data_IF_637012964605
#
_entry.id   IF_637012964605
#
_cell.length_a   1.000
_cell.length_b   1.000
_cell.length_c   1.000
_cell.angle_alpha   90.00
_cell.angle_beta   90.00
_cell.angle_gamma   90.00
#
_symmetry.space_group_name_H-M   'P 1'
#
loop_
_entity.id
_entity.type
_entity.pdbx_description
1 polymer ?
#
# COMPACT_ATOMS: atom_id res chain seq x y z
N UNK A 1 0.09 -43.98 6.90
CA UNK A 1 0.16 -43.33 5.41
C UNK A 1 0.23 -42.38 5.51
N UNK A 2 1.64 -41.45 5.33
CA UNK A 2 1.42 -40.42 5.62
C UNK A 2 1.46 -39.40 4.34
N UNK A 3 0.36 -38.52 4.55
CA UNK A 3 0.57 -37.47 3.10
C UNK A 3 0.50 -36.02 3.96
N UNK A 4 1.80 -35.64 3.36
CA UNK A 4 2.24 -34.50 3.92
C UNK A 4 1.87 -33.29 2.73
N UNK A 5 1.25 -32.02 3.56
CA UNK A 5 0.57 -31.57 2.43
C UNK A 5 1.68 -30.03 2.87
N UNK A 6 2.78 -30.14 1.58
CA UNK A 6 3.81 -29.28 1.09
C UNK A 6 3.15 -28.11 0.23
N UNK A 7 2.79 -26.75 1.20
CA UNK A 7 1.99 -25.90 0.70
C UNK A 7 2.35 -24.20 1.01
N UNK A 8 2.62 -24.48 2.69
CA UNK A 8 2.64 -23.34 3.45
C UNK A 8 3.24 -22.11 3.07
N UNK A 9 4.22 -22.24 2.01
CA UNK A 9 5.52 -20.88 1.51
C UNK A 9 5.71 -20.64 0.24
N UNK A 10 4.95 -21.22 -0.74
CA UNK A 10 4.78 -21.08 -1.73
C UNK A 10 3.96 -19.97 -2.19
N UNK A 11 2.60 -19.64 -1.75
CA UNK A 11 2.26 -18.28 -2.09
C UNK A 11 2.79 -17.19 -1.59
N UNK A 12 3.25 -16.66 -0.12
CA UNK A 12 4.12 -15.64 0.03
C UNK A 12 5.22 -15.46 -0.74
N UNK A 13 6.03 -16.61 -1.31
CA UNK A 13 7.23 -15.95 -2.49
C UNK A 13 6.53 -15.80 -3.35
N UNK A 14 5.42 -16.11 -4.17
CA UNK A 14 4.79 -15.25 -5.28
C UNK A 14 4.15 -14.35 -4.87
N UNK A 15 3.69 -13.85 -4.14
CA UNK A 15 3.37 -12.25 -3.04
C UNK A 15 4.52 -11.82 -3.00
N UNK A 16 5.47 -11.97 -2.87
CA UNK A 16 6.63 -11.58 -2.40
C UNK A 16 7.21 -10.94 -4.19
N UNK A 17 7.39 -11.59 -5.15
CA UNK A 17 7.88 -11.04 -6.38
C UNK A 17 6.57 -10.62 -7.24
N UNK A 18 5.48 -10.37 -6.45
CA UNK A 18 4.26 -9.30 -6.84
C UNK A 18 4.47 -8.27 -5.87
N UNK A 19 5.19 -8.15 -4.92
CA UNK A 19 5.54 -6.76 -4.16
C UNK A 19 6.82 -6.50 -4.53
N UNK A 20 7.00 -6.37 -5.43
CA UNK A 20 8.15 -5.00 -5.90
C UNK A 20 7.79 -3.69 -5.49
N UNK A 21 8.57 -3.07 -4.69
CA UNK A 21 8.08 -1.90 -4.21
C UNK A 21 7.56 -0.87 -5.49
N UNK A 22 6.05 -1.03 -5.91
CA UNK A 22 5.35 -0.48 -6.77
C UNK A 22 4.83 1.07 -6.18
N UNK A 23 5.23 1.67 -6.22
CA UNK A 23 4.76 3.40 -6.38
C UNK A 23 3.33 3.63 -5.94
N UNK A 24 2.40 2.99 -6.95
CA UNK A 24 0.94 3.27 -6.83
C UNK A 24 0.26 1.73 -6.32
N UNK A 25 -0.76 1.71 -6.16
CA UNK A 25 -1.73 0.65 -5.78
C UNK A 25 -2.97 1.30 -6.03
N UNK A 26 -3.80 0.27 -6.99
CA UNK A 26 -5.47 0.30 -7.15
C UNK A 26 -5.90 -0.22 -5.59
N UNK A 27 -6.75 0.76 -4.74
CA UNK A 27 -7.63 -0.44 -3.66
C UNK A 27 -8.85 0.19 -4.05
N UNK A 28 -9.75 -0.62 -4.06
CA UNK A 28 -11.19 -1.02 -3.73
C UNK A 28 -11.87 -1.32 -2.81
N UNK A 29 -12.84 -0.92 -2.10
CA UNK A 29 -13.39 -0.97 -1.06
C UNK A 29 -14.66 -2.12 -1.41
N UNK A 30 -14.78 -2.86 -0.75
CA UNK A 30 -16.55 -3.58 -0.95
C UNK A 30 -17.35 -2.75 -1.12
N UNK A 31 -17.71 -1.65 -0.37
CA UNK A 31 -18.68 -0.67 -0.12
C UNK A 31 -17.67 1.03 -0.07
N UNK A 32 -19.13 1.40 -0.84
CA UNK A 32 -18.56 3.10 -0.57
C UNK A 32 -19.40 3.78 0.39
N UNK A 33 -19.17 3.73 1.47
CA UNK A 33 -19.89 4.17 2.68
C UNK A 33 -18.54 5.18 3.40
N UNK A 34 -19.40 6.55 4.51
CA UNK A 34 -18.78 7.23 5.21
C UNK A 34 -17.86 5.81 6.60
N UNK A 35 -16.80 6.23 6.68
CA UNK A 35 -16.15 5.80 7.70
C UNK A 35 -15.44 3.82 7.91
N UNK A 36 -15.83 3.64 6.49
CA UNK A 36 -15.34 2.23 5.86
C UNK A 36 -14.26 2.39 4.99
N UNK A 37 -13.17 1.97 5.56
CA UNK A 37 -11.81 1.22 4.66
C UNK A 37 -11.27 0.34 5.30
N UNK A 38 -10.66 -0.80 4.56
CA UNK A 38 -10.20 -2.28 5.16
C UNK A 38 -8.56 -2.08 5.08
N UNK A 39 -7.60 -3.49 5.08
CA UNK A 39 -6.38 -3.51 5.43
C UNK A 39 -6.19 -3.40 4.58
N UNK A 40 -6.66 -3.47 3.24
CA UNK A 40 -6.19 -3.29 1.90
C UNK A 40 -5.45 -1.94 1.73
N UNK A 41 -6.05 -0.83 2.13
CA UNK A 41 -5.82 0.92 2.43
C UNK A 41 -4.79 0.66 3.19
N UNK A 42 -4.81 0.36 4.51
CA UNK A 42 -3.61 0.45 5.26
C UNK A 42 -2.22 -0.67 5.11
N UNK A 43 -2.38 -1.84 4.37
CA UNK A 43 -1.32 -2.15 3.96
C UNK A 43 -0.43 -1.60 2.59
N UNK A 44 -1.39 -0.68 1.92
CA UNK A 44 -0.55 0.24 0.67
C UNK A 44 -0.37 1.31 1.38
N UNK A 45 -0.44 1.94 2.26
CA UNK A 45 0.32 3.10 3.14
C UNK A 45 1.04 2.74 3.61
N UNK A 46 1.14 1.51 4.26
CA UNK A 46 2.57 0.98 5.27
C UNK A 46 3.64 0.18 4.30
N UNK A 47 3.35 0.42 3.00
CA UNK A 47 4.55 -0.21 2.37
C UNK A 47 4.65 1.17 1.23
N UNK A 48 4.35 2.40 1.64
CA UNK A 48 5.21 4.04 1.11
C UNK A 48 4.52 3.80 -0.25
N UNK A 49 3.14 3.09 -0.65
CA UNK A 49 2.69 3.22 -2.06
C UNK A 49 1.31 4.32 -1.92
N UNK A 50 1.30 4.96 -2.84
CA UNK A 50 0.18 5.99 -3.65
C UNK A 50 -1.07 5.20 -3.96
N UNK A 51 -2.18 5.73 -2.78
CA UNK A 51 -3.58 4.60 -3.18
C UNK A 51 -3.93 5.20 -4.20
N UNK A 52 -4.49 4.56 -5.51
CA UNK A 52 -5.54 4.89 -6.59
C UNK A 52 -6.57 4.35 -5.29
N UNK A 53 -7.69 5.15 -5.03
CA UNK A 53 -8.75 4.82 -4.25
C UNK A 53 -10.14 4.67 -4.51
N UNK A 54 -10.53 3.81 -4.41
CA UNK A 54 -12.59 4.07 -4.06
C UNK A 54 -12.81 3.20 -3.09
N UNK A 55 -13.76 3.84 -1.83
CA UNK A 55 -14.02 3.50 -1.08
C UNK A 55 -14.92 4.52 0.16
N UNK A 56 -14.16 4.75 1.03
CA UNK A 56 -14.48 6.02 2.10
C UNK A 56 -15.07 6.69 2.00
N UNK A 57 -16.23 7.56 1.50
CA UNK A 57 -16.29 8.65 1.41
C UNK A 57 -16.22 10.03 2.14
N UNK A 58 -15.68 10.11 3.67
CA UNK A 58 -15.00 10.65 4.13
C UNK A 58 -13.52 10.42 4.48
N UNK A 59 -12.96 9.80 3.79
CA UNK A 59 -11.19 9.12 3.74
C UNK A 59 -10.39 10.43 4.68
N UNK A 60 -10.46 11.63 3.88
CA UNK A 60 -10.28 13.16 4.25
C UNK A 60 -10.04 12.97 5.94
N UNK A 61 -11.10 12.27 6.56
CA UNK A 61 -11.18 12.80 7.96
C UNK A 61 -9.53 11.92 8.81
N UNK A 62 -9.33 10.99 8.16
CA UNK A 62 -8.79 9.80 8.57
C UNK A 62 -7.19 10.03 8.11
N UNK A 63 -7.10 10.48 6.54
CA UNK A 63 -5.45 10.03 6.01
C UNK A 63 -6.01 11.66 5.04
N UNK A 64 -4.40 12.24 5.18
CA UNK A 64 -4.27 13.49 4.15
C UNK A 64 -4.62 13.22 2.16
N UNK A 65 -5.29 13.24 1.81
CA UNK A 65 -5.80 12.96 0.57
C UNK A 65 -4.39 13.68 -0.20
N UNK A 66 -3.79 14.40 -0.40
CA UNK A 66 -2.39 14.58 -1.13
C UNK A 66 -1.70 13.28 -1.42
N UNK A 67 -1.93 12.50 -0.33
CA UNK A 67 -1.02 11.47 -0.83
C UNK A 67 -1.98 10.15 -1.07
N UNK A 68 -2.98 10.40 -1.82
CA UNK A 68 -3.91 9.64 -2.42
C UNK A 68 -4.20 10.14 -4.11
N UNK A 69 -4.84 9.05 -4.85
CA UNK A 69 -5.48 9.38 -6.06
C UNK A 69 -6.86 8.96 -5.61
N UNK A 70 -7.91 9.96 -4.93
CA UNK A 70 -9.51 9.32 -4.65
C UNK A 70 -10.21 9.25 -6.61
N UNK A 71 -11.11 8.26 -6.19
CA UNK A 71 -11.64 8.10 -7.78
C UNK A 71 -13.27 7.71 -7.44
N UNK A 72 -13.79 8.25 -7.94
CA UNK A 72 -15.66 7.66 -7.81
C UNK A 72 -16.37 7.02 -8.51
N UNK A 73 -15.37 6.62 -10.08
CA UNK A 73 -15.99 5.86 -11.12
C UNK A 73 -14.92 4.89 -11.64
N UNK A 74 -15.10 4.30 -12.59
CA UNK A 74 -14.08 3.29 -13.52
C UNK A 74 -13.16 4.44 -14.27
N UNK A 75 -13.62 4.80 -14.53
CA UNK A 75 -12.67 6.25 -15.59
C UNK A 75 -11.77 7.24 -15.02
N UNK A 76 -11.93 7.03 -13.79
CA UNK A 76 -11.30 7.72 -12.93
C UNK A 76 -10.08 7.45 -12.42
N UNK A 77 -10.45 5.87 -12.51
CA UNK A 77 -9.79 5.28 -11.91
C UNK A 77 -8.52 4.42 -13.06
N UNK A 78 -8.87 4.24 -14.45
CA UNK A 78 -8.21 4.46 -15.66
C UNK A 78 -7.13 5.66 -15.71
N UNK A 79 -8.00 6.84 -15.89
CA UNK A 79 -7.15 7.83 -15.72
C UNK A 79 -6.19 8.25 -14.69
N UNK A 80 -6.65 7.93 -13.55
CA UNK A 80 -5.45 7.75 -12.39
C UNK A 80 -4.11 6.92 -12.90
N UNK A 81 -4.45 5.89 -13.09
CA UNK A 81 -3.39 4.95 -13.38
C UNK A 81 -2.87 5.64 -14.76
N UNK A 82 -3.23 5.73 -15.92
CA UNK A 82 -2.45 6.21 -16.86
C UNK A 82 -1.15 7.81 -16.35
N UNK A 83 -1.78 8.18 -15.05
CA UNK A 83 -1.14 9.96 -14.81
C UNK A 83 0.24 9.28 -13.94
N UNK A 84 0.22 8.26 -13.35
CA UNK A 84 0.96 7.99 -12.50
C UNK A 84 2.63 8.53 -13.10
N UNK A 85 3.32 8.78 -12.50
CA UNK A 85 4.67 9.11 -12.42
C UNK A 85 5.95 9.03 -11.21
N UNK A 86 7.06 8.63 -11.90
CA UNK A 86 8.00 9.07 -10.46
C UNK A 86 7.74 10.66 -9.82
N UNK A 87 7.89 11.32 -10.80
CA UNK A 87 7.89 12.87 -10.81
C UNK A 87 6.46 12.90 -9.65
N UNK A 88 5.39 12.87 -10.24
CA UNK A 88 4.48 12.53 -8.88
C UNK A 88 4.06 11.90 -7.74
N UNK A 89 4.96 10.58 -7.63
CA UNK A 89 4.93 10.62 -6.74
C UNK A 89 6.56 10.66 -5.51
N UNK A 90 7.50 11.55 -5.92
CA UNK A 90 8.60 11.92 -5.25
C UNK A 90 7.26 13.33 -4.77
N UNK A 91 6.77 13.75 -5.22
CA UNK A 91 5.76 15.36 -5.00
C UNK A 91 5.12 15.13 -4.01
N UNK A 92 4.85 13.22 -3.68
CA UNK A 92 3.97 13.19 -2.45
C UNK A 92 4.70 12.71 -1.29
N UNK A 93 6.27 12.70 -1.16
CA UNK A 93 6.86 11.27 -0.45
C UNK A 93 6.47 11.82 1.22
N UNK A 94 6.47 13.18 1.37
CA UNK A 94 6.22 14.01 2.63
C UNK A 94 4.85 13.23 3.30
N UNK A 95 4.11 13.37 2.51
CA UNK A 95 2.59 12.94 2.34
C UNK A 95 2.36 11.50 2.22
N UNK A 96 3.25 10.46 1.72
CA UNK A 96 3.24 9.15 1.84
C UNK A 96 3.74 8.92 3.17
N UNK A 97 4.65 9.73 3.67
CA UNK A 97 5.24 9.25 5.09
C UNK A 97 4.33 9.72 6.43
N UNK A 98 3.58 11.11 6.39
CA UNK A 98 2.73 10.80 6.74
C UNK A 98 1.53 9.93 7.07
N UNK A 99 0.82 9.87 6.03
CA UNK A 99 -0.30 8.59 5.88
C UNK A 99 0.58 7.21 6.16
N UNK A 100 1.68 6.92 6.09
CA UNK A 100 2.34 5.33 6.66
C UNK A 100 2.19 5.53 8.22
N UNK A 101 2.86 6.59 8.86
CA UNK A 101 2.54 6.91 10.12
C UNK A 101 1.33 6.71 10.96
N UNK A 102 0.20 7.47 10.51
CA UNK A 102 -1.01 7.38 10.41
C UNK A 102 -2.03 5.83 10.20
N UNK A 103 -1.43 5.48 9.23
CA UNK A 103 -1.96 3.70 8.73
C UNK A 103 -1.62 2.94 9.91
N UNK A 104 -0.16 3.29 10.62
CA UNK A 104 0.39 2.27 11.52
C UNK A 104 -0.23 2.24 12.57
N UNK A 105 -1.07 3.46 13.05
CA UNK A 105 -2.08 2.73 14.08
C UNK A 105 -3.54 1.91 13.96
N UNK A 106 -3.59 1.64 12.95
CA UNK A 106 -4.57 1.01 12.45
C UNK A 106 -4.47 -1.04 12.04
N UNK A 107 -2.50 -0.86 12.27
CA UNK A 107 -2.18 -2.32 11.98
C UNK A 107 -2.28 -3.01 13.27
N UNK A 108 -3.01 -4.64 13.01
CA UNK A 108 -3.44 -5.56 14.15
C UNK A 108 -1.83 -5.60 14.30
N UNK A 109 -1.90 -5.52 15.50
CA UNK A 109 -0.24 -5.71 16.12
C UNK A 109 0.58 -7.48 16.20
N UNK A 110 -0.44 -8.44 15.21
CA UNK A 110 0.17 -9.50 15.20
C UNK A 110 0.73 -10.10 13.98
N UNK A 111 0.05 -9.30 12.69
CA UNK A 111 -0.23 -9.93 11.28
C UNK A 111 1.21 -9.16 10.57
N UNK A 112 0.97 -7.99 10.68
CA UNK A 112 1.92 -6.59 10.08
C UNK A 112 3.34 -6.96 10.30
N UNK A 113 3.85 -7.36 10.92
CA UNK A 113 5.61 -7.39 11.37
C UNK A 113 5.75 -7.65 9.85
N UNK A 114 5.47 -8.90 9.50
CA UNK A 114 6.26 -9.05 8.19
C UNK A 114 6.16 -8.02 7.23
N UNK A 115 5.04 -7.27 6.85
CA UNK A 115 5.25 -6.32 6.10
C UNK A 115 5.74 -4.87 6.55
N UNK A 116 6.23 -4.97 7.82
CA UNK A 116 6.67 -3.74 8.49
C UNK A 116 8.22 -4.07 8.17
N UNK A 117 8.47 -5.56 8.83
CA UNK A 117 10.26 -6.07 8.12
C UNK A 117 10.40 -6.51 6.55
N UNK A 118 9.01 -6.24 5.81
CA UNK A 118 9.90 -6.48 4.10
C UNK A 118 10.05 -4.77 4.23
N UNK A 119 9.22 -3.91 4.63
CA UNK A 119 9.76 -2.49 4.60
C UNK A 119 10.91 -2.03 5.08
N UNK A 120 11.58 -2.02 6.13
CA UNK A 120 12.72 -2.02 6.71
C UNK A 120 14.14 -2.73 6.25
N UNK A 121 13.79 -3.88 5.56
CA UNK A 121 14.49 -4.82 4.92
C UNK A 121 14.46 -4.16 3.76
N UNK A 122 13.30 -3.83 2.80
CA UNK A 122 13.75 -2.65 1.08
C UNK A 122 14.32 -1.39 1.54
N UNK A 123 14.42 -0.90 2.51
CA UNK A 123 15.03 0.10 3.03
C UNK A 123 16.62 0.04 2.96
N UNK A 124 16.79 -0.84 3.91
CA UNK A 124 18.27 -1.58 4.11
C UNK A 124 19.23 -1.75 2.89
N UNK A 125 18.16 -2.19 1.99
CA UNK A 125 18.74 -2.12 0.97
C UNK A 125 18.90 -1.35 -0.19
N UNK A 126 18.14 -0.46 -0.46
CA UNK A 126 17.98 0.73 -0.89
C UNK A 126 19.27 1.70 -0.29
N UNK A 127 19.97 1.97 0.65
CA UNK A 127 21.18 2.34 1.15
C UNK A 127 22.50 1.81 0.76
N UNK A 128 21.90 0.23 0.36
CA UNK A 128 23.55 -0.07 0.26
C UNK A 128 24.13 -0.03 -1.35
N UNK A 129 23.08 1.18 -2.04
CA UNK A 129 23.48 0.91 -3.60
C UNK A 129 24.14 2.75 -3.95
N UNK A 130 24.76 3.37 -2.77
CA UNK A 130 25.62 4.69 -2.81
C UNK A 130 26.57 4.67 -2.22
N UNK A 131 27.38 3.53 -3.08
CA UNK A 131 29.02 4.30 -2.98
C UNK A 131 29.69 4.47 -4.24
N UNK A 132 29.98 6.11 -4.57
CA UNK A 132 31.02 6.02 -5.45
C UNK A 132 32.19 6.09 -4.63
#
# INVERSE_FOLDING_TARGET
MRTSWAGGTNLLKKKSDGLAPYRYSVVIENVREPDYFSEKLIDAMLCDTVPIYWGCTNIGEYFDTAGMMICTSMDEIQQAVQSVSVKDYQARLAVIEANRRRAAEYAPFEENAAVLLLAEVLRSRGLAGKST
#
